data_IF_120886154215
#
_entry.id   IF_120886154215
#
_cell.length_a   1.000
_cell.length_b   1.000
_cell.length_c   1.000
_cell.angle_alpha   90.00
_cell.angle_beta   90.00
_cell.angle_gamma   90.00
#
_symmetry.space_group_name_H-M   'P 1'
#
loop_
_entity.id
_entity.type
_entity.pdbx_description
1 polymer ?
#
# COMPACT_ATOMS: atom_id res chain seq x y z
N UNK A 1 25.63 18.98 -8.40
CA UNK A 1 24.47 19.14 -9.59
C UNK A 1 23.78 18.37 -8.94
N UNK A 2 22.27 18.25 -9.09
CA UNK A 2 20.94 17.33 -8.53
C UNK A 2 20.81 16.56 -10.09
N UNK A 3 20.72 15.53 -9.73
CA UNK A 3 20.31 14.46 -11.05
C UNK A 3 18.94 13.97 -10.47
N UNK A 4 17.63 14.24 -11.66
CA UNK A 4 16.66 13.79 -11.09
C UNK A 4 16.55 12.53 -11.74
N UNK A 5 16.08 11.53 -11.11
CA UNK A 5 15.57 10.52 -11.39
C UNK A 5 14.47 10.35 -11.30
N UNK A 6 13.42 9.96 -12.21
CA UNK A 6 12.00 9.61 -11.91
C UNK A 6 11.96 8.27 -12.53
N UNK A 7 11.13 7.57 -11.37
CA UNK A 7 10.50 6.11 -11.11
C UNK A 7 9.12 6.25 -12.39
N UNK A 8 8.97 5.07 -13.35
CA UNK A 8 6.97 4.84 -13.44
C UNK A 8 6.06 4.97 -12.88
N UNK A 9 4.98 6.09 -13.56
CA UNK A 9 3.75 6.11 -12.88
C UNK A 9 2.61 5.42 -13.65
N UNK A 10 1.53 5.87 -12.96
CA UNK A 10 0.37 5.56 -13.24
C UNK A 10 0.27 6.95 -14.48
N UNK A 11 -0.92 6.87 -15.32
CA UNK A 11 -0.98 7.77 -16.26
C UNK A 11 -1.75 8.94 -16.08
N UNK A 12 -2.81 8.57 -14.94
CA UNK A 12 -3.52 9.68 -14.30
C UNK A 12 -4.05 9.52 -12.86
N UNK A 13 -4.26 10.27 -11.82
CA UNK A 13 -5.01 10.38 -10.56
C UNK A 13 -5.98 9.48 -10.48
N UNK A 14 -6.84 9.00 -11.16
CA UNK A 14 -7.78 8.50 -10.89
C UNK A 14 -8.35 7.09 -11.39
N UNK A 15 -7.24 6.51 -11.99
CA UNK A 15 -7.26 5.21 -12.86
C UNK A 15 -6.20 4.42 -12.15
N UNK A 16 -6.92 3.00 -11.61
CA UNK A 16 -6.18 1.54 -11.20
C UNK A 16 -5.21 1.05 -12.43
N UNK A 17 -4.38 1.61 -12.38
CA UNK A 17 -2.97 1.06 -13.08
C UNK A 17 -2.20 0.77 -12.56
N UNK A 18 -2.06 -1.12 -11.76
CA UNK A 18 -0.73 -1.54 -11.58
C UNK A 18 0.05 -1.31 -12.70
N UNK A 19 1.35 -1.29 -13.36
CA UNK A 19 2.07 -1.63 -14.06
C UNK A 19 1.71 -3.01 -14.78
N UNK A 20 1.76 -2.89 -16.01
CA UNK A 20 1.28 -4.01 -16.70
C UNK A 20 3.03 -5.50 -16.61
N UNK A 21 3.99 -4.15 -16.63
CA UNK A 21 5.31 -4.78 -16.58
C UNK A 21 6.30 -4.29 -16.00
N UNK A 22 7.41 -4.62 -15.15
CA UNK A 22 8.44 -3.81 -14.66
C UNK A 22 9.70 -4.85 -14.86
N UNK A 23 10.99 -4.14 -15.24
CA UNK A 23 12.20 -4.85 -15.79
C UNK A 23 12.60 -4.72 -13.93
N UNK A 24 13.73 -5.57 -14.05
CA UNK A 24 14.54 -6.15 -12.87
C UNK A 24 14.65 -5.42 -12.01
N UNK A 25 13.96 -4.65 -11.10
CA UNK A 25 14.62 -3.35 -10.05
C UNK A 25 14.33 -2.09 -10.53
N UNK A 26 12.97 -2.42 -11.18
CA UNK A 26 12.91 -1.14 -12.09
C UNK A 26 11.38 -0.92 -10.75
N UNK A 27 11.85 0.66 -10.74
CA UNK A 27 10.47 0.99 -9.65
C UNK A 27 9.36 1.80 -10.19
N UNK A 28 8.21 1.45 -9.99
CA UNK A 28 6.82 2.20 -10.37
C UNK A 28 6.08 2.83 -8.63
N UNK A 29 5.39 4.01 -9.55
CA UNK A 29 3.94 4.28 -8.38
C UNK A 29 2.79 4.30 -8.93
N UNK A 30 1.10 3.61 -8.54
CA UNK A 30 -0.19 3.91 -8.67
C UNK A 30 -0.04 5.71 -8.38
N UNK A 31 -1.17 5.62 -8.71
CA UNK A 31 -2.06 6.84 -7.72
C UNK A 31 -3.55 6.34 -8.15
N UNK A 32 -4.62 7.16 -7.23
CA UNK A 32 -5.61 6.19 -7.13
C UNK A 32 -6.35 6.42 -5.59
N UNK A 33 -7.84 6.59 -5.31
CA UNK A 33 -8.48 7.15 -4.63
C UNK A 33 -7.97 5.82 -3.60
N UNK A 34 -7.83 5.52 -2.29
CA UNK A 34 -7.24 4.92 -1.06
C UNK A 34 -8.91 3.49 -1.08
N UNK A 35 -10.16 4.29 -1.23
CA UNK A 35 -11.41 3.22 -0.81
C UNK A 35 -11.45 2.01 -1.14
N UNK A 36 -10.52 1.19 -2.13
CA UNK A 36 -10.94 0.15 -2.22
C UNK A 36 -9.29 -0.87 -2.44
N UNK A 37 -9.48 -1.87 -1.18
CA UNK A 37 -8.06 -2.53 -1.64
C UNK A 37 -8.50 -3.30 -2.74
N UNK A 38 -8.93 -3.52 -3.40
CA UNK A 38 -8.70 -4.36 -5.41
C UNK A 38 -8.37 -3.68 -5.63
N UNK A 39 -7.96 -2.31 -5.85
CA UNK A 39 -7.79 -1.57 -6.80
C UNK A 39 -6.21 -0.77 -7.30
N UNK A 40 -5.33 -1.45 -6.21
CA UNK A 40 -3.91 -1.30 -6.60
C UNK A 40 -3.50 0.41 -6.37
N UNK A 41 -4.26 1.24 -5.93
CA UNK A 41 -4.33 2.62 -6.02
C UNK A 41 -3.25 3.00 -4.71
N UNK A 42 -2.36 3.99 -5.05
CA UNK A 42 -1.32 4.55 -3.93
C UNK A 42 -0.38 3.58 -3.69
N UNK A 43 0.37 2.86 -4.39
CA UNK A 43 0.93 1.70 -3.97
C UNK A 43 2.58 1.76 -4.66
N UNK A 44 3.35 1.45 -4.54
CA UNK A 44 4.50 1.31 -4.77
C UNK A 44 4.85 -0.15 -4.67
N UNK A 45 5.67 0.01 -6.36
CA UNK A 45 6.07 -1.01 -7.02
C UNK A 45 7.74 -1.52 -7.43
N UNK A 46 7.75 -2.22 -7.53
CA UNK A 46 9.16 -3.00 -8.30
C UNK A 46 9.06 -4.59 -8.99
N UNK A 47 9.81 -4.48 -10.08
CA UNK A 47 9.97 -5.90 -10.74
C UNK A 47 11.33 -6.59 -10.52
N UNK A 48 10.44 -7.66 -10.49
CA UNK A 48 11.34 -9.29 -9.62
C UNK A 48 12.95 -9.04 -10.59
N UNK A 49 13.35 -9.84 -10.05
CA UNK A 49 15.23 -10.31 -11.01
C UNK A 49 15.13 -10.59 -11.93
N UNK A 50 13.91 -11.25 -12.31
CA UNK A 50 13.54 -12.06 -13.90
C UNK A 50 12.64 -10.69 -14.35
N UNK A 51 12.48 -9.74 -14.22
CA UNK A 51 11.60 -8.73 -14.88
C UNK A 51 9.94 -9.28 -15.66
N UNK A 52 9.56 -10.69 -14.95
CA UNK A 52 8.84 -11.18 -14.88
C UNK A 52 7.29 -11.30 -13.90
N UNK A 53 7.66 -10.83 -12.84
CA UNK A 53 6.52 -10.29 -11.69
C UNK A 53 6.59 -8.64 -11.35
N UNK A 54 5.56 -8.24 -11.38
CA UNK A 54 5.50 -6.90 -10.64
C UNK A 54 4.94 -6.81 -8.74
N UNK A 55 6.08 -7.03 -8.38
CA UNK A 55 5.85 -7.03 -6.54
C UNK A 55 5.15 -5.85 -6.09
N UNK A 56 4.06 -5.69 -4.96
CA UNK A 56 3.80 -5.02 -4.53
C UNK A 56 4.67 -4.50 -2.92
N UNK A 57 5.13 -3.39 -2.84
CA UNK A 57 6.28 -3.20 -1.67
C UNK A 57 6.01 -2.35 -0.78
N UNK A 58 4.81 -1.84 -1.12
CA UNK A 58 4.00 -0.53 -0.40
C UNK A 58 3.57 0.46 -1.08
N UNK A 59 3.52 1.89 0.09
CA UNK A 59 2.74 2.88 -0.64
C UNK A 59 2.19 3.58 0.20
N UNK A 60 1.39 4.55 -0.05
CA UNK A 60 0.22 5.33 1.01
C UNK A 60 -0.19 4.81 1.63
N UNK A 61 -1.38 3.81 0.92
CA UNK A 61 -2.53 2.85 0.74
C UNK A 61 -1.94 1.87 2.70
N UNK A 62 -0.80 1.50 2.28
CA UNK A 62 -0.60 0.57 3.27
C UNK A 62 0.12 1.71 5.05
N UNK A 63 0.39 2.68 4.38
CA UNK A 63 0.55 3.72 5.45
C UNK A 63 -0.43 3.73 6.04
N UNK A 64 -1.11 4.65 5.46
CA UNK A 64 -2.77 4.94 6.16
C UNK A 64 -3.11 3.79 7.13
N UNK A 65 -3.14 2.46 6.21
CA UNK A 65 -4.05 1.26 7.12
C UNK A 65 -2.69 1.28 8.72
N UNK A 66 -1.71 1.92 8.54
CA UNK A 66 -0.52 1.89 9.73
C UNK A 66 -0.61 2.57 10.47
N UNK A 67 -1.66 3.79 10.28
CA UNK A 67 -1.13 5.41 11.16
C UNK A 67 -2.84 4.91 12.40
N UNK A 68 -2.50 4.06 13.54
CA UNK A 68 -3.21 3.74 14.36
C UNK A 68 -2.31 3.89 15.90
N UNK A 69 -2.34 4.25 16.75
CA UNK A 69 -1.86 3.86 17.85
C UNK A 69 -1.79 2.52 17.99
N UNK A 70 -1.30 1.83 18.18
CA UNK A 70 -0.88 0.40 18.90
C UNK A 70 -1.52 -0.17 19.86
N UNK A 71 -2.56 -1.29 19.08
CA UNK A 71 -3.54 -1.68 20.40
C UNK A 71 -5.38 -0.50 20.61
N UNK A 72 -5.05 0.61 19.72
CA UNK A 72 -6.22 0.93 19.71
C UNK A 72 -6.95 0.69 18.18
N UNK A 73 -8.71 0.82 18.53
CA UNK A 73 -9.48 -0.05 17.38
C UNK A 73 -9.74 1.47 16.24
N UNK A 74 -9.27 1.71 15.38
CA UNK A 74 -9.17 2.71 14.57
C UNK A 74 -10.11 2.11 13.20
N UNK A 75 -11.05 3.36 12.78
CA UNK A 75 -11.84 2.52 11.95
C UNK A 75 -11.00 2.70 10.40
N UNK A 76 -11.45 1.44 9.64
CA UNK A 76 -10.78 1.82 8.53
C UNK A 76 -8.88 1.36 8.42
N UNK A 77 -8.56 0.99 9.76
CA UNK A 77 -7.26 0.50 9.81
C UNK A 77 -6.69 -0.73 9.62
N UNK A 78 -5.55 -1.39 9.49
CA UNK A 78 -5.52 -2.47 9.81
C UNK A 78 -5.09 -2.85 11.34
N UNK A 79 -5.64 -4.10 11.70
CA UNK A 79 -5.38 -4.55 13.15
C UNK A 79 -3.71 -4.83 13.88
N UNK A 80 -2.93 -4.36 14.62
CA UNK A 80 -1.95 -4.86 15.19
C UNK A 80 -1.53 -4.82 16.05
N UNK A 81 -1.19 -6.24 16.58
CA UNK A 81 -0.98 -6.96 17.65
C UNK A 81 0.15 -6.63 18.52
N UNK A 82 0.37 -6.10 19.61
CA UNK A 82 0.88 -5.70 20.51
C UNK A 82 2.41 -6.17 20.51
N UNK A 83 3.45 -6.15 21.37
CA UNK A 83 4.64 -6.87 21.36
C UNK A 83 4.19 -8.75 21.89
N UNK A 84 3.58 -8.66 22.63
CA UNK A 84 2.85 -10.37 23.13
C UNK A 84 1.95 -10.50 22.18
N UNK A 85 2.53 -10.23 20.89
CA UNK A 85 1.38 -10.60 19.89
C UNK A 85 -0.46 -10.80 20.52
N UNK A 86 -0.82 -9.66 21.37
CA UNK A 86 -2.40 -9.84 21.74
C UNK A 86 -2.74 -8.34 20.95
N UNK A 87 -4.45 -8.48 20.66
CA UNK A 87 -5.29 -7.38 19.92
C UNK A 87 -6.36 -7.26 21.55
N UNK A 88 -6.25 -6.27 22.34
CA UNK A 88 -6.88 -5.48 23.53
C UNK A 88 -7.75 -6.06 23.65
N UNK A 89 -8.73 -5.13 22.59
CA UNK A 89 -10.48 -4.94 22.85
C UNK A 89 -10.74 -5.02 20.84
N UNK A 90 -11.47 -5.60 20.38
CA UNK A 90 -11.91 -5.52 19.78
C UNK A 90 -13.40 -5.66 19.55
N UNK A 91 -13.74 -4.55 18.88
CA UNK A 91 -15.31 -4.35 18.67
C UNK A 91 -15.73 -5.17 17.46
N UNK A 92 -16.38 -6.59 17.48
CA UNK A 92 -17.36 -6.99 16.66
C UNK A 92 -18.51 -6.72 16.51
N UNK A 93 -18.82 -6.28 15.11
CA UNK A 93 -20.42 -5.84 14.82
C UNK A 93 -20.56 -4.32 16.08
N UNK A 94 -21.94 -4.05 15.59
CA UNK A 94 -22.44 -2.95 16.22
C UNK A 94 -23.75 -2.82 17.49
N UNK A 95 -22.96 -4.04 18.43
CA UNK A 95 -23.16 -4.03 19.68
C UNK A 95 -22.95 -3.25 20.86
N UNK A 96 -23.95 -2.08 20.88
CA UNK A 96 -24.31 -1.46 22.09
C UNK A 96 -25.47 -2.45 23.23
#
# INVERSE_FOLDING_TARGET
>A
MATLIKIKRASSGSAELAPSSLAAGELAVSYGDDSLHSNAGDRLFVGDVDGSNVLVIGGKYFADLADHAPGTLTASSALIADASSKLDNIKVDNLD
#
